data_IF_254962643569
#
_entry.id   IF_254962643569
#
_cell.length_a   1.000
_cell.length_b   1.000
_cell.length_c   1.000
_cell.angle_alpha   90.00
_cell.angle_beta   90.00
_cell.angle_gamma   90.00
#
_symmetry.space_group_name_H-M   'P 1'
#
loop_
_entity.id
_entity.type
_entity.pdbx_description
1 polymer ?
#
# COMPACT_ATOMS: atom_id res chain seq x y z
N UNK A 1 35.36 -40.55 42.05
CA UNK A 1 34.62 -39.64 42.53
C UNK A 1 33.07 -39.47 41.78
N UNK A 2 32.33 -39.90 42.54
CA UNK A 2 31.22 -39.92 41.42
C UNK A 2 30.00 -38.73 41.59
N UNK A 3 30.07 -37.99 40.65
CA UNK A 3 29.57 -36.49 40.37
C UNK A 3 27.99 -37.20 41.19
N UNK A 4 27.44 -36.58 42.17
CA UNK A 4 26.24 -36.63 42.23
C UNK A 4 25.32 -35.58 41.41
N UNK A 5 24.61 -36.31 40.37
CA UNK A 5 23.74 -35.45 39.20
C UNK A 5 22.65 -34.90 40.34
N UNK A 6 22.46 -33.51 40.16
CA UNK A 6 21.58 -32.90 40.99
C UNK A 6 20.52 -33.22 39.97
N UNK A 7 19.01 -33.56 40.75
CA UNK A 7 17.85 -34.14 39.89
C UNK A 7 17.30 -32.32 39.96
N UNK A 8 16.67 -31.99 39.00
CA UNK A 8 15.87 -30.76 39.00
C UNK A 8 14.62 -30.71 39.31
N UNK A 9 13.79 -30.26 40.09
CA UNK A 9 12.83 -30.21 40.87
C UNK A 9 11.72 -29.73 40.01
N UNK A 10 10.62 -30.59 39.87
CA UNK A 10 9.46 -30.21 39.39
C UNK A 10 8.92 -28.80 39.63
N UNK A 11 9.48 -28.23 41.00
CA UNK A 11 8.59 -26.86 41.11
C UNK A 11 9.76 -25.84 40.48
N UNK A 12 11.11 -26.05 40.61
CA UNK A 12 12.18 -25.13 39.82
C UNK A 12 11.49 -25.13 38.34
N UNK A 13 11.32 -26.32 37.89
CA UNK A 13 11.15 -25.78 36.21
C UNK A 13 9.94 -25.00 35.66
N UNK A 14 8.66 -25.58 36.99
CA UNK A 14 7.45 -24.78 36.77
C UNK A 14 7.95 -22.94 36.62
N UNK A 15 8.44 -23.10 37.95
CA UNK A 15 8.93 -21.07 38.38
C UNK A 15 9.62 -20.93 36.81
N UNK A 16 10.54 -21.39 36.42
CA UNK A 16 10.96 -20.91 35.33
C UNK A 16 10.38 -21.13 34.18
N UNK A 17 9.22 -21.73 33.60
CA UNK A 17 8.57 -21.68 32.50
C UNK A 17 6.96 -21.14 32.90
N UNK A 18 7.12 -20.04 34.11
CA UNK A 18 6.10 -19.00 34.40
C UNK A 18 6.17 -17.76 34.27
N UNK A 19 7.97 -16.87 34.54
CA UNK A 19 8.68 -16.44 34.12
C UNK A 19 8.65 -16.27 32.79
N UNK A 20 9.23 -17.32 32.23
CA UNK A 20 9.09 -16.55 30.58
C UNK A 20 7.89 -16.93 30.20
N UNK A 21 6.95 -17.32 30.82
CA UNK A 21 5.57 -17.01 29.94
C UNK A 21 4.99 -15.45 30.06
N UNK A 22 5.17 -14.91 31.29
CA UNK A 22 5.08 -13.71 32.00
C UNK A 22 6.04 -12.74 31.26
N UNK A 23 7.14 -12.72 30.93
CA UNK A 23 8.47 -12.10 30.30
C UNK A 23 7.72 -11.95 28.51
N UNK A 24 7.54 -12.95 28.09
CA UNK A 24 6.86 -13.47 26.63
C UNK A 24 5.42 -12.44 26.35
N UNK A 25 5.05 -12.49 27.85
CA UNK A 25 3.26 -12.08 27.51
C UNK A 25 3.30 -10.53 27.04
N UNK A 26 4.46 -9.85 27.74
CA UNK A 26 4.92 -8.24 27.90
C UNK A 26 5.30 -8.01 26.54
N UNK A 27 6.17 -8.94 25.96
CA UNK A 27 7.55 -8.45 24.72
C UNK A 27 6.28 -8.51 23.34
N UNK A 28 5.78 -9.84 23.69
CA UNK A 28 4.84 -10.00 21.90
C UNK A 28 4.30 -8.94 21.35
N UNK A 29 3.09 -8.21 22.61
CA UNK A 29 2.67 -6.88 21.74
C UNK A 29 3.22 -5.72 21.13
N UNK A 30 4.20 -5.94 22.13
CA UNK A 30 5.35 -4.74 21.73
C UNK A 30 6.17 -5.03 20.71
N UNK A 31 6.75 -6.35 20.41
CA UNK A 31 7.45 -6.23 19.25
C UNK A 31 6.62 -6.53 18.20
N UNK A 32 5.29 -6.98 18.09
CA UNK A 32 4.30 -6.78 17.04
C UNK A 32 4.10 -4.98 16.38
N UNK A 33 4.15 -4.31 17.84
CA UNK A 33 3.78 -2.76 17.48
C UNK A 33 5.02 -2.22 16.78
N UNK A 34 6.26 -2.51 17.29
CA UNK A 34 7.86 -2.20 16.72
C UNK A 34 8.10 -3.43 15.28
N UNK A 35 7.40 -4.19 15.19
CA UNK A 35 7.38 -4.58 13.69
C UNK A 35 6.69 -4.09 12.55
N UNK A 36 5.81 -4.04 13.01
CA UNK A 36 4.50 -2.54 12.26
C UNK A 36 5.47 -1.49 12.23
N UNK A 37 5.37 -0.46 12.91
CA UNK A 37 6.35 0.53 12.35
C UNK A 37 7.56 0.65 11.73
N UNK A 38 8.23 -0.58 11.79
CA UNK A 38 9.29 -0.79 10.84
C UNK A 38 8.85 -1.01 9.25
N UNK A 39 7.60 -1.52 8.89
CA UNK A 39 7.07 -1.95 8.24
C UNK A 39 6.12 -1.07 7.49
N UNK A 40 5.45 -0.10 8.00
CA UNK A 40 5.43 1.21 7.85
C UNK A 40 6.43 2.08 7.18
N UNK A 41 7.65 2.53 7.95
CA UNK A 41 8.68 3.35 7.28
C UNK A 41 9.61 2.71 6.13
N UNK A 42 9.63 1.44 5.59
CA UNK A 42 10.05 0.81 4.38
C UNK A 42 8.65 1.28 3.14
N UNK A 43 7.25 0.69 4.02
CA UNK A 43 6.00 1.44 3.00
C UNK A 43 6.60 3.13 2.37
N UNK A 44 6.68 3.76 3.03
CA UNK A 44 6.97 4.98 2.79
C UNK A 44 7.99 5.05 2.36
N UNK A 45 9.09 4.73 2.16
CA UNK A 45 10.30 4.12 1.74
C UNK A 45 9.97 3.93 -0.21
N UNK A 46 9.20 2.93 0.03
CA UNK A 46 8.75 2.46 -1.11
C UNK A 46 8.08 3.38 -2.33
N UNK A 47 7.09 4.02 -1.28
CA UNK A 47 6.49 5.21 -2.04
C UNK A 47 7.05 6.30 -2.89
N UNK A 48 8.06 6.62 -1.97
CA UNK A 48 8.93 7.66 -2.04
C UNK A 48 9.69 7.34 -3.32
N UNK A 49 10.29 5.74 -3.20
CA UNK A 49 11.27 5.54 -4.64
C UNK A 49 10.38 5.56 -6.36
N UNK A 50 8.83 5.05 -5.70
CA UNK A 50 8.36 5.05 -7.13
C UNK A 50 7.55 6.45 -7.42
N UNK A 51 7.31 7.07 -6.46
CA UNK A 51 7.54 8.76 -7.01
C UNK A 51 8.17 9.50 -7.30
N UNK A 52 9.36 9.19 -7.32
CA UNK A 52 11.02 9.71 -7.86
C UNK A 52 10.58 8.80 -9.48
N UNK A 53 10.68 7.55 -9.78
CA UNK A 53 10.37 6.77 -10.58
C UNK A 53 9.67 7.25 -11.70
N UNK A 54 8.25 7.77 -11.32
CA UNK A 54 7.31 8.55 -11.62
C UNK A 54 7.68 9.88 -12.57
N UNK A 55 8.28 11.07 -11.56
CA UNK A 55 9.32 12.14 -12.37
C UNK A 55 10.31 11.77 -13.01
N UNK A 56 11.02 10.79 -13.32
CA UNK A 56 12.10 10.16 -13.80
C UNK A 56 11.42 9.71 -15.24
N UNK A 57 10.23 9.01 -14.87
CA UNK A 57 9.35 8.50 -16.38
C UNK A 57 8.66 9.85 -17.19
N UNK A 58 8.33 11.00 -16.06
CA UNK A 58 7.94 12.03 -17.05
C UNK A 58 8.80 12.36 -17.94
N UNK A 59 9.94 13.25 -17.25
CA UNK A 59 11.27 13.77 -17.63
C UNK A 59 11.74 12.84 -19.50
N UNK A 60 11.39 11.53 -19.28
CA UNK A 60 11.69 10.81 -20.38
C UNK A 60 10.28 10.71 -21.43
N UNK A 61 8.77 11.41 -21.08
CA UNK A 61 8.17 11.20 -21.52
C UNK A 61 7.52 12.64 -22.36
N UNK A 62 7.85 13.17 -22.02
CA UNK A 62 7.23 14.82 -22.88
C UNK A 62 6.19 15.14 -21.52
N UNK A 63 7.04 14.99 -19.75
CA UNK A 63 6.52 15.35 -19.57
C UNK A 63 4.93 14.71 -18.61
N UNK A 64 4.18 13.85 -19.16
CA UNK A 64 2.95 12.88 -19.25
C UNK A 64 4.05 11.80 -17.94
N UNK A 65 2.82 11.82 -16.98
CA UNK A 65 3.27 10.83 -15.85
C UNK A 65 2.19 9.69 -16.27
N UNK A 66 2.85 8.43 -15.69
CA UNK A 66 2.51 7.02 -15.98
C UNK A 66 1.34 6.77 -16.06
N UNK A 67 1.08 5.95 -16.49
CA UNK A 67 -0.25 5.15 -16.68
C UNK A 67 -0.94 4.43 -16.60
N UNK A 68 -2.38 3.81 -15.76
CA UNK A 68 -2.30 2.49 -16.07
C UNK A 68 -3.97 2.13 -16.75
N UNK A 69 -4.32 0.98 -17.50
CA UNK A 69 -5.34 0.77 -18.48
C UNK A 69 -6.46 0.86 -17.70
N UNK A 70 -6.22 0.15 -15.88
CA UNK A 70 -7.56 -0.04 -15.17
C UNK A 70 -6.87 0.64 -14.19
N UNK A 71 -7.79 0.89 -12.85
CA UNK A 71 -7.68 1.29 -11.68
C UNK A 71 -7.08 0.30 -10.73
N UNK A 72 -5.93 0.81 -9.73
CA UNK A 72 -5.12 -0.15 -9.02
C UNK A 72 -5.48 -1.48 -8.27
N UNK A 73 -6.84 -2.16 -8.60
CA UNK A 73 -7.81 -2.49 -7.78
C UNK A 73 -8.66 -3.10 -8.25
N UNK A 74 -8.89 -2.89 -9.51
CA UNK A 74 -9.48 -4.27 -10.34
C UNK A 74 -8.75 -5.63 -10.35
N UNK A 75 -9.91 -6.61 -11.19
CA UNK A 75 -8.64 -7.94 -10.93
C UNK A 75 -8.47 -8.08 -12.17
N UNK A 76 -7.49 -7.32 -12.69
CA UNK A 76 -7.13 -7.10 -14.03
C UNK A 76 -5.40 -6.39 -13.44
N UNK A 77 -4.47 -6.87 -14.27
CA UNK A 77 -2.88 -6.68 -14.08
C UNK A 77 -2.71 -5.15 -14.35
N UNK A 78 -1.69 -4.31 -13.59
CA UNK A 78 -1.36 -3.07 -13.63
C UNK A 78 0.39 -3.36 -14.48
N UNK A 79 0.31 -4.25 -15.49
CA UNK A 79 1.62 -4.38 -16.02
C UNK A 79 2.02 -3.41 -17.12
N UNK A 80 1.35 -1.80 -17.56
CA UNK A 80 1.43 -1.02 -17.56
C UNK A 80 2.14 -0.05 -17.09
N UNK A 81 2.04 0.05 -16.12
CA UNK A 81 2.23 1.02 -14.84
C UNK A 81 3.47 0.43 -14.76
N UNK A 82 3.38 -0.53 -14.37
CA UNK A 82 5.32 -1.65 -13.64
C UNK A 82 6.26 -1.24 -14.79
N UNK A 83 5.57 -1.67 -15.93
CA UNK A 83 6.81 -1.64 -17.24
C UNK A 83 7.10 -0.32 -17.66
N UNK A 84 5.80 0.76 -17.10
CA UNK A 84 6.54 2.21 -17.08
C UNK A 84 8.04 2.38 -16.25
N UNK A 85 7.24 2.28 -14.90
CA UNK A 85 8.17 2.35 -13.44
C UNK A 85 9.52 1.82 -13.61
N UNK A 86 9.28 0.00 -13.77
CA UNK A 86 10.71 -0.45 -13.73
C UNK A 86 12.21 -0.40 -14.27
N UNK A 87 11.99 0.26 -15.05
CA UNK A 87 13.57 0.99 -15.96
C UNK A 87 14.23 1.90 -15.28
N UNK A 88 13.30 2.88 -14.11
CA UNK A 88 13.98 3.80 -13.18
C UNK A 88 13.59 2.99 -11.89
N UNK A 89 12.85 2.21 -11.51
CA UNK A 89 13.35 1.54 -10.02
C UNK A 89 14.15 0.09 -9.86
N UNK A 90 13.96 -0.42 -11.23
CA UNK A 90 14.93 -1.57 -11.11
C UNK A 90 14.75 -2.65 -9.92
N UNK A 91 13.75 -2.66 -9.25
CA UNK A 91 13.25 -3.86 -8.04
C UNK A 91 11.67 -3.49 -7.97
N UNK A 92 10.95 -4.78 -8.25
CA UNK A 92 9.79 -5.17 -8.40
C UNK A 92 9.25 -5.39 -6.97
N UNK A 93 10.13 -5.45 -5.91
CA UNK A 93 9.67 -5.31 -4.63
C UNK A 93 8.92 -4.45 -3.95
N UNK A 94 9.74 -3.40 -4.75
CA UNK A 94 9.16 -1.87 -4.06
C UNK A 94 7.34 -1.73 -4.67
N UNK A 95 6.93 -2.14 -5.31
CA UNK A 95 5.58 -2.64 -5.49
C UNK A 95 4.88 -2.97 -4.71
N UNK A 96 5.12 -3.71 -3.51
CA UNK A 96 4.65 -3.78 -2.91
C UNK A 96 4.63 -3.43 -0.99
N UNK A 97 3.34 -3.28 -0.62
CA UNK A 97 3.57 -2.93 0.74
C UNK A 97 4.09 -4.29 1.90
N UNK A 98 4.74 -3.95 2.78
CA UNK A 98 5.03 -5.53 3.59
C UNK A 98 4.13 -5.30 4.46
N UNK A 99 2.94 -4.47 4.79
CA UNK A 99 1.45 -4.87 5.68
C UNK A 99 0.63 -5.31 4.43
N UNK A 100 0.28 -5.32 3.40
CA UNK A 100 -0.32 -5.71 2.49
C UNK A 100 -0.60 -7.04 2.63
N UNK A 101 -2.37 -6.99 2.93
CA UNK A 101 -3.15 -8.53 3.55
C UNK A 101 -3.46 -9.55 2.18
N UNK A 102 -3.25 -10.31 2.72
CA UNK A 102 -4.25 -11.60 1.67
C UNK A 102 -5.61 -11.19 1.71
N UNK A 103 -6.56 -11.05 0.81
CA UNK A 103 -7.95 -10.61 0.83
C UNK A 103 -8.84 -11.22 -0.08
N UNK A 104 -8.47 -12.67 -0.33
CA UNK A 104 -9.48 -13.41 -0.55
C UNK A 104 -8.81 -14.75 -1.77
N UNK A 105 -9.70 -15.45 -2.15
CA UNK A 105 -9.13 -16.93 -2.77
C UNK A 105 -8.99 -16.52 -4.45
N UNK A 106 -10.04 -15.54 -4.82
CA UNK A 106 -10.24 -14.86 -5.96
C UNK A 106 -9.97 -13.50 -6.48
N UNK A 107 -9.53 -12.90 -5.88
CA UNK A 107 -8.29 -11.31 -5.85
C UNK A 107 -6.85 -11.78 -5.04
N UNK A 108 -5.50 -12.35 -5.77
CA UNK A 108 -4.46 -12.83 -5.08
C UNK A 108 -3.73 -11.66 -5.08
N UNK A 109 -4.37 -10.14 -5.31
CA UNK A 109 -3.81 -9.37 -6.25
C UNK A 109 -2.53 -8.52 -5.37
N UNK A 110 -2.59 -8.24 -3.77
CA UNK A 110 -1.64 -7.68 -3.42
C UNK A 110 -0.54 -8.41 -2.50
N UNK A 111 -0.35 -9.53 -2.10
CA UNK A 111 1.00 -9.96 -1.38
C UNK A 111 2.11 -10.45 -2.33
N UNK A 112 3.12 -9.95 -1.63
CA UNK A 112 4.81 -10.04 -2.76
C UNK A 112 5.00 -11.77 -3.29
N UNK A 113 4.35 -11.87 -4.19
CA UNK A 113 4.31 -13.34 -4.82
C UNK A 113 4.89 -13.01 -5.93
N UNK A 114 6.01 -14.20 -6.29
CA UNK A 114 6.13 -14.13 -8.02
C UNK A 114 5.44 -14.55 -9.03
N UNK A 115 3.94 -15.05 -8.91
CA UNK A 115 3.18 -14.87 -9.61
C UNK A 115 2.38 -13.79 -9.80
N UNK A 116 1.76 -13.09 -8.93
CA UNK A 116 2.04 -11.57 -8.50
C UNK A 116 2.78 -10.70 -9.46
N UNK A 117 4.29 -10.48 -9.52
CA UNK A 117 5.34 -10.13 -9.54
C UNK A 117 5.43 -10.33 -11.45
N UNK A 118 5.04 -11.76 -11.99
CA UNK A 118 4.56 -12.00 -12.83
C UNK A 118 3.60 -11.44 -13.80
N UNK A 119 2.66 -11.74 -13.02
CA UNK A 119 1.34 -11.07 -13.96
C UNK A 119 1.56 -9.14 -13.49
N UNK A 120 2.30 -8.62 -12.89
CA UNK A 120 2.45 -7.27 -12.88
C UNK A 120 0.78 -6.83 -11.97
N UNK A 121 1.36 -7.73 -11.11
CA UNK A 121 -0.16 -6.55 -9.64
C UNK A 121 0.98 -5.92 -9.09
N UNK A 122 0.11 -4.91 -8.23
CA UNK A 122 0.87 -4.08 -7.14
C UNK A 122 0.05 -3.79 -6.15
N UNK A 123 0.15 -3.64 -4.63
CA UNK A 123 -0.44 -3.51 -3.47
C UNK A 123 -0.41 -1.66 -3.57
N UNK A 124 -0.22 -0.73 -4.08
CA UNK A 124 -0.15 -0.28 -4.03
C UNK A 124 -1.28 0.87 -4.36
N UNK A 125 -1.98 1.76 -4.38
CA UNK A 125 -2.89 2.30 -5.21
C UNK A 125 -1.69 3.64 -5.90
N UNK A 126 -1.87 3.50 -7.07
CA UNK A 126 -1.65 5.05 -8.09
C UNK A 126 -3.01 5.39 -8.98
N UNK A 127 -2.81 6.44 -8.18
CA UNK A 127 -3.42 7.71 -8.72
C UNK A 127 -3.53 7.52 -10.59
N UNK A 128 -4.38 7.29 -11.54
CA UNK A 128 -3.83 7.04 -13.03
C UNK A 128 -4.64 8.44 -13.26
N UNK A 129 -3.77 9.11 -14.01
CA UNK A 129 -3.99 10.56 -14.53
C UNK A 129 -4.09 10.17 -16.02
N UNK A 130 -4.18 9.51 -17.04
CA UNK A 130 -4.74 9.34 -18.35
C UNK A 130 -6.17 10.37 -18.63
N UNK A 131 -6.29 10.76 -20.17
CA UNK A 131 -7.26 10.83 -20.51
C UNK A 131 -8.86 10.37 -20.21
N UNK A 132 -8.57 9.20 -19.26
CA UNK A 132 -9.82 8.46 -18.71
C UNK A 132 -9.45 8.70 -17.46
N UNK A 133 -10.31 10.15 -17.05
CA UNK A 133 -10.68 9.70 -15.32
C UNK A 133 -10.77 8.46 -14.92
N UNK A 134 -9.66 7.85 -13.75
CA UNK A 134 -9.89 6.86 -12.58
C UNK A 134 -11.24 6.42 -13.22
N UNK A 135 -12.04 5.56 -14.10
CA UNK A 135 -13.23 5.48 -14.22
C UNK A 135 -14.42 4.95 -13.04
N UNK A 136 -14.81 6.26 -13.09
CA UNK A 136 -15.74 6.44 -11.86
C UNK A 136 -17.32 7.03 -13.60
N UNK A 137 -17.48 5.77 -14.29
CA UNK A 137 -18.06 5.77 -15.42
C UNK A 137 -19.57 6.72 -15.22
N UNK A 138 -19.40 7.93 -15.44
CA UNK A 138 -21.04 8.24 -14.99
C UNK A 138 -22.41 7.58 -16.08
N UNK A 139 -22.77 7.10 -15.33
CA UNK A 139 -24.07 6.59 -15.63
C UNK A 139 -23.66 4.14 -15.85
N UNK A 140 -22.34 4.01 -15.55
CA UNK A 140 -22.21 2.59 -15.18
C UNK A 140 -21.79 1.99 -13.84
N UNK A 141 -22.88 1.89 -13.15
CA UNK A 141 -22.52 1.86 -11.76
C UNK A 141 -21.39 0.40 -11.09
N UNK A 142 -20.90 -0.07 -12.37
CA UNK A 142 -20.01 -1.48 -12.17
C UNK A 142 -18.92 -1.92 -12.40
N UNK A 143 -18.69 -0.31 -12.11
CA UNK A 143 -17.22 -0.58 -11.71
C UNK A 143 -16.83 0.36 -10.86
N UNK A 144 -16.65 -0.05 -9.82
CA UNK A 144 -16.63 0.51 -8.61
C UNK A 144 -15.77 1.52 -8.03
N UNK A 145 -14.61 1.25 -7.79
CA UNK A 145 -13.41 1.69 -7.15
C UNK A 145 -13.42 3.75 -6.78
N UNK A 146 -14.74 3.91 -5.95
CA UNK A 146 -14.96 5.02 -4.99
C UNK A 146 -13.26 5.45 -4.45
N UNK A 147 -12.00 6.04 -4.65
CA UNK A 147 -11.61 7.00 -4.01
C UNK A 147 -12.29 7.89 -4.32
N UNK A 148 -12.76 9.07 -3.17
CA UNK A 148 -13.49 9.67 -2.74
C UNK A 148 -13.57 11.11 -4.00
N UNK A 149 -14.85 11.43 -4.67
CA UNK A 149 -14.44 12.12 -5.80
C UNK A 149 -13.90 13.63 -5.65
N UNK A 150 -13.58 13.71 -4.43
CA UNK A 150 -12.19 15.01 -4.08
C UNK A 150 -10.69 14.80 -4.46
N UNK A 151 -10.59 13.70 -4.62
CA UNK A 151 -9.18 13.14 -4.91
C UNK A 151 -9.42 13.09 -6.35
N UNK A 152 -10.35 13.35 -7.66
CA UNK A 152 -10.18 13.17 -9.14
C UNK A 152 -10.19 14.76 -9.43
N UNK A 153 -9.45 14.97 -10.68
CA UNK A 153 -9.64 16.42 -10.83
C UNK A 153 -11.50 16.56 -10.96
N UNK A 154 -12.08 17.48 -10.61
CA UNK A 154 -13.30 18.28 -10.39
C UNK A 154 -13.79 17.90 -12.29
N UNK A 155 -14.85 17.67 -12.17
CA UNK A 155 -15.50 17.39 -13.57
C UNK A 155 -14.98 18.83 -14.35
N UNK A 156 -14.61 18.66 -15.46
CA UNK A 156 -14.39 19.48 -16.15
C UNK A 156 -12.75 20.32 -16.85
N UNK A 157 -12.00 19.40 -16.42
CA UNK A 157 -10.30 19.43 -16.61
C UNK A 157 -10.20 18.64 -17.67
N UNK A 158 -9.81 19.88 -19.21
CA UNK A 158 -9.41 18.62 -20.74
C UNK A 158 -8.30 18.19 -20.98
N UNK A 159 -8.00 17.02 -20.72
CA UNK A 159 -7.04 16.11 -21.01
C UNK A 159 -6.05 16.00 -20.05
N UNK A 160 -4.91 14.90 -20.25
CA UNK A 160 -4.16 14.09 -19.07
C UNK A 160 -3.11 14.86 -17.85
N UNK A 161 -3.03 15.01 -17.17
CA UNK A 161 -2.55 15.12 -16.22
C UNK A 161 -1.03 15.71 -16.32
N UNK A 162 -0.47 16.43 -17.11
CA UNK A 162 1.00 16.85 -17.37
C UNK A 162 1.40 17.46 -16.47
N UNK A 163 2.95 17.18 -16.05
CA UNK A 163 3.63 17.69 -15.09
C UNK A 163 3.64 19.50 -15.40
N UNK A 164 3.09 19.73 -15.08
CA UNK A 164 3.31 21.47 -14.91
C UNK A 164 4.20 21.92 -13.99
N UNK A 165 5.17 23.01 -14.35
CA UNK A 165 6.35 23.91 -13.40
C UNK A 165 5.83 24.03 -11.81
N UNK A 166 3.99 24.27 -11.78
CA UNK A 166 3.76 25.00 -10.69
C UNK A 166 2.89 23.48 -10.10
N UNK A 167 3.90 22.67 -9.29
CA UNK A 167 3.39 21.39 -9.17
C UNK A 167 2.13 21.44 -7.70
N UNK A 168 1.23 20.99 -8.08
CA UNK A 168 -0.16 20.83 -6.85
C UNK A 168 0.54 20.17 -5.63
N UNK A 169 1.11 20.58 -4.78
CA UNK A 169 1.84 19.97 -3.92
C UNK A 169 1.07 19.40 -2.99
N UNK A 170 -0.63 19.19 -3.28
CA UNK A 170 -1.60 18.62 -2.49
C UNK A 170 -2.50 17.29 -3.05
N UNK A 171 -2.06 17.32 -4.15
CA UNK A 171 -2.33 16.00 -5.66
C UNK A 171 -1.33 15.04 -4.95
N UNK A 172 -2.30 13.65 -4.84
CA UNK A 172 -1.61 12.46 -4.60
C UNK A 172 -0.96 11.62 -6.05
N UNK A 173 -0.23 10.74 -5.95
CA UNK A 173 0.11 10.10 -6.54
C UNK A 173 0.11 8.58 -6.12
N UNK A 174 0.22 8.20 -5.28
CA UNK A 174 -0.04 6.88 -4.32
C UNK A 174 -0.56 7.19 -3.50
N UNK A 175 -0.62 5.30 -2.83
CA UNK A 175 -1.00 5.57 -1.60
C UNK A 175 -1.09 3.67 -1.44
N UNK A 176 -0.67 3.67 0.25
CA UNK A 176 -0.86 2.33 0.65
C UNK A 176 -2.07 2.08 1.29
N UNK A 177 -3.19 2.70 1.36
CA UNK A 177 -4.67 2.98 1.54
C UNK A 177 -5.35 2.19 0.16
N UNK A 178 -5.63 0.63 0.75
CA UNK A 178 -6.28 0.03 -0.46
C UNK A 178 -8.18 0.05 -0.37
N UNK A 179 -9.05 -0.07 -0.94
CA UNK A 179 -10.36 0.37 -1.03
C UNK A 179 -10.72 -0.95 -1.13
N UNK A 180 -11.41 -1.78 -0.26
CA UNK A 180 -11.90 -3.01 -0.70
C UNK A 180 -13.68 -2.81 -0.91
N UNK A 181 -14.06 -2.90 -1.81
CA UNK A 181 -15.71 -3.39 -2.48
C UNK A 181 -16.17 -4.50 -1.76
N UNK A 182 -16.54 -4.24 -0.26
CA UNK A 182 -17.68 -5.60 0.01
C UNK A 182 -18.86 -4.72 -0.81
N UNK A 183 -19.66 -6.00 -1.58
CA UNK A 183 -20.96 -5.38 -2.33
C UNK A 183 -22.05 -5.51 -0.74
N UNK A 184 -21.55 -5.90 0.29
CA UNK A 184 -22.14 -5.82 1.48
C UNK A 184 -22.52 -4.48 2.50
N UNK A 185 -21.59 -3.53 2.22
CA UNK A 185 -21.32 -2.22 2.31
C UNK A 185 -21.39 -0.89 1.53
N UNK A 186 -22.62 -0.17 1.16
CA UNK A 186 -22.26 1.02 0.76
C UNK A 186 -21.33 2.04 1.34
N UNK A 187 -20.08 1.72 1.79
CA UNK A 187 -19.20 2.33 2.23
C UNK A 187 -17.72 1.94 2.06
N UNK A 188 -16.45 2.91 1.43
CA UNK A 188 -15.57 2.67 1.53
C UNK A 188 -14.78 1.87 2.47
N UNK A 189 -14.34 0.58 2.55
CA UNK A 189 -13.79 -0.07 3.55
C UNK A 189 -12.55 0.05 3.39
N UNK A 190 -11.56 1.53 3.46
CA UNK A 190 -9.99 1.40 3.32
C UNK A 190 -9.59 0.20 4.38
N UNK A 191 -8.48 -0.31 3.65
CA UNK A 191 -7.85 -1.83 3.95
C UNK A 191 -7.22 -1.09 5.67
N UNK A 192 -6.91 -1.45 6.47
CA UNK A 192 -6.10 -1.30 7.51
C UNK A 192 -4.93 -1.30 7.58
N UNK A 193 -3.86 -1.21 6.29
CA UNK A 193 -2.72 -1.14 6.41
C UNK A 193 -2.16 -0.24 7.46
N UNK A 194 -1.23 -0.87 8.22
CA UNK A 194 -0.66 -0.17 8.93
C UNK A 194 -1.61 0.53 10.09
N UNK A 195 -2.11 -0.90 10.97
CA UNK A 195 -3.44 -0.50 11.71
C UNK A 195 -4.27 0.32 11.58
N UNK A 196 -4.90 0.52 10.57
CA UNK A 196 -5.93 1.82 9.79
C UNK A 196 -5.39 3.02 9.65
N UNK A 197 -3.64 3.10 9.52
CA UNK A 197 -3.45 4.45 8.64
C UNK A 197 -3.16 4.09 7.25
N UNK A 198 -2.45 5.07 6.65
CA UNK A 198 -2.11 5.40 5.84
C UNK A 198 -0.36 6.41 5.21
N UNK A 199 0.17 5.58 4.42
CA UNK A 199 1.62 6.45 3.64
C UNK A 199 1.04 6.98 1.98
N UNK A 200 0.96 8.05 2.17
CA UNK A 200 0.68 9.49 0.47
C UNK A 200 1.65 9.75 0.34
N UNK A 201 2.02 8.96 -1.16
CA UNK A 201 2.90 9.85 -1.96
C UNK A 201 2.43 11.02 -2.77
N UNK A 202 2.84 11.98 -2.87
CA UNK A 202 2.06 13.66 -3.23
C UNK A 202 2.69 13.63 -4.55
N UNK A 203 2.49 14.04 -5.38
CA UNK A 203 2.43 14.50 -6.75
C UNK A 203 4.04 14.88 -7.33
N UNK A 204 4.48 15.99 -6.02
CA UNK A 204 5.64 16.39 -6.06
C UNK A 204 6.76 15.30 -5.13
N UNK A 205 6.51 14.24 -5.29
CA UNK A 205 7.46 13.28 -4.51
C UNK A 205 7.17 12.90 -2.95
N UNK A 206 6.84 14.08 -2.38
CA UNK A 206 6.87 13.76 -1.19
C UNK A 206 5.98 12.64 -0.50
N UNK A 207 6.24 12.16 0.44
CA UNK A 207 5.39 11.27 1.16
C UNK A 207 5.17 11.11 3.16
N UNK A 208 3.77 11.68 3.12
CA UNK A 208 3.11 11.89 4.37
C UNK A 208 2.55 10.77 4.94
N UNK A 209 2.52 10.66 5.64
CA UNK A 209 2.04 9.59 6.56
C UNK A 209 0.82 10.57 7.63
N UNK A 210 -0.15 9.90 6.88
CA UNK A 210 -1.62 10.25 7.59
C UNK A 210 -2.12 9.37 8.89
N UNK A 211 -1.94 9.72 10.24
CA UNK A 211 -2.74 8.72 11.04
C UNK A 211 -4.36 8.87 11.40
N UNK A 212 -4.43 7.52 12.23
CA UNK A 212 -5.71 7.79 12.28
C UNK A 212 -6.81 6.91 11.36
N UNK A 213 -7.75 6.53 11.28
CA UNK A 213 -8.56 5.77 10.37
C UNK A 213 -8.47 6.56 9.25
N UNK A 214 -8.14 5.50 7.87
CA UNK A 214 -7.76 6.07 6.75
C UNK A 214 -8.98 6.52 6.43
N UNK A 215 -10.24 5.89 6.66
CA UNK A 215 -11.41 6.52 6.29
C UNK A 215 -11.74 7.67 6.60
N UNK A 216 -11.24 8.86 7.54
CA UNK A 216 -11.61 9.77 7.69
C UNK A 216 -10.35 10.84 6.89
N UNK A 217 -9.19 10.25 6.21
CA UNK A 217 -8.82 10.97 4.97
C UNK A 217 -9.30 11.62 3.86
N UNK A 218 -10.71 10.39 3.63
CA UNK A 218 -11.60 10.15 2.59
C UNK A 218 -12.88 10.77 2.72
N UNK A 219 -13.06 11.20 3.44
CA UNK A 219 -14.08 12.10 4.04
C UNK A 219 -14.45 13.85 3.90
#
# INVERSE_FOLDING_TARGET
MRHARRAFTLIELLVVIAIIAILAAMLFPVFARARESARKTTCASNLRQLGLAAHMYAQDADEYLPCDYYPCNSSTTHMRLVNQLNPYTKNRQIMYCPSAPAIGTWMPDFVETDANKAAGNISYYYYSFDRRLNTVTPGNPSFSTWIAWGFLPGRGVPGPRVMTEIWDSDCWLFTDGWCRMTREQYGVTLHESHNGSINVCYLDGHVKFQGGPAQLVFK
#
